data_IF_789865369474
#
_entry.id   IF_789865369474
#
_cell.length_a   1.000
_cell.length_b   1.000
_cell.length_c   1.000
_cell.angle_alpha   90.00
_cell.angle_beta   90.00
_cell.angle_gamma   90.00
#
_symmetry.space_group_name_H-M   'P 1'
#
loop_
_entity.id
_entity.type
_entity.pdbx_description
1 polymer ?
#
# COMPACT_ATOMS: atom_id res chain seq x y z
N UNK A 1 -14.60 -25.72 -58.80
CA UNK A 1 -15.71 -26.16 -59.07
C UNK A 1 -16.56 -26.42 -58.27
N UNK A 2 -18.11 -26.01 -57.95
CA UNK A 2 -18.88 -27.19 -57.13
C UNK A 2 -19.06 -26.48 -55.86
N UNK A 3 -19.85 -25.62 -55.47
CA UNK A 3 -21.71 -25.52 -55.36
C UNK A 3 -21.90 -26.90 -53.84
N UNK A 4 -23.06 -26.37 -53.02
CA UNK A 4 -23.30 -25.55 -52.31
C UNK A 4 -24.68 -25.74 -51.36
N UNK A 5 -25.26 -25.26 -50.11
CA UNK A 5 -26.53 -25.70 -49.97
C UNK A 5 -26.59 -25.93 -48.38
N UNK A 6 -26.89 -26.47 -47.35
CA UNK A 6 -28.40 -25.36 -46.78
C UNK A 6 -28.53 -25.62 -45.48
N UNK A 7 -28.55 -24.43 -44.29
CA UNK A 7 -29.86 -23.79 -44.49
C UNK A 7 -30.96 -24.39 -43.50
N UNK A 8 -31.36 -24.49 -42.53
CA UNK A 8 -32.30 -24.31 -41.70
C UNK A 8 -32.66 -25.14 -40.51
N UNK A 9 -32.96 -24.18 -39.14
CA UNK A 9 -34.28 -24.54 -38.62
C UNK A 9 -34.54 -23.25 -37.87
N UNK A 10 -35.78 -22.07 -38.36
CA UNK A 10 -36.10 -21.40 -37.49
C UNK A 10 -36.89 -21.76 -36.63
N UNK A 11 -37.57 -21.05 -35.52
CA UNK A 11 -39.12 -20.87 -35.34
C UNK A 11 -39.66 -21.72 -33.94
N UNK A 12 -40.12 -21.32 -32.97
CA UNK A 12 -41.21 -20.04 -33.38
C UNK A 12 -41.51 -19.07 -31.36
N UNK A 13 -41.89 -18.28 -31.71
CA UNK A 13 -42.15 -17.06 -31.04
C UNK A 13 -43.48 -18.08 -29.87
N UNK A 14 -43.49 -17.40 -28.83
CA UNK A 14 -44.93 -16.66 -28.55
C UNK A 14 -44.55 -15.79 -27.22
N UNK A 15 -45.35 -13.91 -27.68
CA UNK A 15 -45.30 -13.35 -26.65
C UNK A 15 -47.28 -13.39 -25.89
N UNK A 16 -47.28 -13.52 -25.22
CA UNK A 16 -49.02 -12.68 -24.77
C UNK A 16 -48.48 -11.56 -23.56
N UNK A 17 -49.16 -10.79 -23.88
CA UNK A 17 -48.72 -10.09 -22.94
C UNK A 17 -50.20 -9.89 -21.97
N UNK A 18 -50.93 -8.75 -20.92
CA UNK A 18 -51.71 -7.93 -20.31
C UNK A 18 -51.96 -8.75 -18.48
N UNK A 19 -52.53 -8.01 -17.83
CA UNK A 19 -52.98 -6.99 -17.39
C UNK A 19 -52.93 -6.32 -16.06
N UNK A 20 -52.88 -5.16 -15.89
CA UNK A 20 -52.89 -4.33 -14.51
C UNK A 20 -54.05 -4.30 -13.55
N UNK A 21 -53.67 -4.42 -12.15
CA UNK A 21 -54.58 -4.51 -11.15
C UNK A 21 -54.27 -3.03 -10.09
N UNK A 22 -55.43 -2.56 -9.79
CA UNK A 22 -55.44 -1.20 -9.66
C UNK A 22 -55.40 -1.01 -8.09
N UNK A 23 -54.57 -0.10 -7.26
CA UNK A 23 -54.72 0.68 -6.51
C UNK A 23 -55.47 0.10 -4.94
N UNK A 24 -54.70 0.00 -3.61
CA UNK A 24 -55.64 0.52 -2.63
C UNK A 24 -54.44 0.01 -1.12
N UNK A 25 -53.92 1.44 -1.09
CA UNK A 25 -54.93 2.39 -0.06
C UNK A 25 -54.62 1.53 1.86
N UNK A 26 -53.83 2.11 2.04
CA UNK A 26 -53.84 2.17 3.66
C UNK A 26 -52.64 1.61 4.67
N UNK A 27 -52.18 2.01 5.32
CA UNK A 27 -51.65 2.20 7.14
C UNK A 27 -51.57 1.33 7.80
N UNK A 28 -50.57 1.14 8.07
CA UNK A 28 -49.83 0.24 9.34
C UNK A 28 -48.22 0.71 9.38
N UNK A 29 -48.12 1.48 10.08
CA UNK A 29 -47.17 1.68 12.18
C UNK A 29 -46.47 0.84 11.80
N UNK A 30 -45.36 1.91 12.42
CA UNK A 30 -43.88 1.28 13.46
C UNK A 30 -43.14 0.14 13.71
N UNK A 31 -42.18 0.04 13.43
CA UNK A 31 -41.11 -0.41 14.54
C UNK A 31 -40.00 0.22 14.09
N UNK A 32 -39.51 1.55 14.23
CA UNK A 32 -38.19 1.79 14.84
C UNK A 32 -37.54 0.95 15.85
N UNK A 33 -36.75 -0.41 15.01
CA UNK A 33 -35.61 -0.88 15.58
C UNK A 33 -34.35 -0.05 15.59
N UNK A 34 -34.43 1.07 16.50
CA UNK A 34 -33.07 1.35 16.50
C UNK A 34 -31.93 0.89 17.41
N UNK A 35 -31.26 -0.53 16.57
CA UNK A 35 -30.51 -1.42 17.23
C UNK A 35 -29.39 -0.26 17.70
N UNK A 36 -28.93 0.35 18.88
CA UNK A 36 -27.70 0.98 19.74
C UNK A 36 -26.72 -0.18 19.25
N UNK A 37 -26.58 0.46 18.45
CA UNK A 37 -24.81 -0.48 17.91
C UNK A 37 -23.96 0.69 18.74
N UNK A 38 -23.89 -0.38 20.24
CA UNK A 38 -22.71 0.49 21.07
C UNK A 38 -21.64 0.88 20.30
N UNK A 39 -21.28 2.06 20.20
CA UNK A 39 -19.56 2.69 19.86
C UNK A 39 -19.10 1.76 20.47
N UNK A 40 -18.22 0.84 19.98
CA UNK A 40 -17.12 0.24 20.09
C UNK A 40 -16.35 1.01 20.45
N UNK A 41 -16.25 1.30 22.08
CA UNK A 41 -15.01 2.29 22.19
C UNK A 41 -13.87 2.29 21.11
N UNK A 42 -13.67 3.21 20.92
CA UNK A 42 -11.97 3.59 19.83
C UNK A 42 -11.20 3.21 21.36
N UNK A 43 -10.95 2.62 21.28
CA UNK A 43 -9.67 2.17 22.21
C UNK A 43 -8.80 3.80 22.40
N UNK A 44 -9.01 4.05 23.53
CA UNK A 44 -8.24 5.71 23.95
C UNK A 44 -6.99 5.37 22.97
N UNK A 45 -6.60 6.07 21.89
CA UNK A 45 -5.32 5.71 21.01
C UNK A 45 -3.92 5.72 22.03
N UNK A 46 -3.50 4.71 22.76
CA UNK A 46 -2.19 4.95 23.39
C UNK A 46 -1.73 5.31 22.02
N UNK A 47 -0.74 6.16 21.83
CA UNK A 47 -0.14 7.06 21.26
C UNK A 47 1.11 6.12 20.87
N UNK A 48 0.92 4.81 19.85
CA UNK A 48 1.87 3.45 19.77
C UNK A 48 3.15 4.54 19.46
N UNK A 49 3.92 4.68 20.43
CA UNK A 49 5.40 5.83 20.44
C UNK A 49 5.88 4.19 19.35
N UNK A 50 6.21 4.68 18.47
CA UNK A 50 7.29 3.71 17.43
C UNK A 50 8.46 3.57 18.01
N UNK A 51 8.82 2.40 18.05
CA UNK A 51 10.32 1.55 18.97
C UNK A 51 11.40 2.93 17.57
N UNK A 52 11.96 3.35 18.94
CA UNK A 52 13.55 4.11 18.49
C UNK A 52 13.69 3.63 17.40
N UNK A 53 14.06 2.31 17.34
CA UNK A 53 15.24 1.67 16.36
C UNK A 53 14.35 1.46 15.15
N UNK A 54 12.97 1.00 15.37
CA UNK A 54 12.35 1.09 14.16
C UNK A 54 12.62 2.38 13.26
N UNK A 55 12.54 3.49 13.84
CA UNK A 55 12.10 5.10 13.40
C UNK A 55 13.93 5.08 12.72
N UNK A 56 14.66 4.54 13.19
CA UNK A 56 16.11 4.50 12.43
C UNK A 56 16.27 3.50 11.25
N UNK A 57 15.25 2.62 11.60
CA UNK A 57 15.43 1.81 10.25
C UNK A 57 14.81 2.24 8.81
N UNK A 58 13.33 2.91 9.46
CA UNK A 58 13.05 3.67 8.60
C UNK A 58 13.79 4.57 8.01
N UNK A 59 14.73 5.49 8.42
CA UNK A 59 15.54 6.47 8.42
C UNK A 59 16.42 6.12 7.02
N UNK A 60 16.89 5.05 7.28
CA UNK A 60 18.10 4.16 6.26
C UNK A 60 17.81 3.89 5.58
N UNK A 61 16.59 2.81 5.23
CA UNK A 61 15.63 2.04 4.29
C UNK A 61 15.43 3.32 3.40
N UNK A 62 14.57 4.48 4.01
CA UNK A 62 14.32 5.13 2.63
C UNK A 62 15.27 5.75 2.42
N UNK A 63 16.62 6.47 2.57
CA UNK A 63 17.73 6.87 2.07
C UNK A 63 18.27 6.22 1.62
N UNK A 64 18.49 4.77 2.03
CA UNK A 64 19.40 3.70 0.53
C UNK A 64 18.76 3.42 -0.43
N UNK A 65 17.37 3.39 -0.38
CA UNK A 65 16.25 2.70 -1.41
C UNK A 65 16.57 3.95 -2.71
N UNK A 66 16.01 5.25 -1.82
CA UNK A 66 16.31 6.35 -2.85
C UNK A 66 17.45 7.01 -3.08
N UNK A 67 18.80 6.67 -2.44
CA UNK A 67 19.95 7.27 -3.64
C UNK A 67 20.27 6.13 -4.33
N UNK A 68 20.00 4.82 -4.04
CA UNK A 68 19.67 3.72 -5.23
C UNK A 68 18.93 4.01 -6.58
N UNK A 69 18.16 4.38 -6.11
CA UNK A 69 16.81 4.19 -7.47
C UNK A 69 17.08 5.65 -8.40
N UNK A 70 17.44 6.79 -7.15
CA UNK A 70 18.33 8.20 -8.11
C UNK A 70 19.33 7.70 -8.87
N UNK A 71 20.69 7.47 -8.35
CA UNK A 71 21.75 6.77 -9.08
C UNK A 71 21.49 6.29 -10.24
N UNK A 72 20.43 5.03 -10.27
CA UNK A 72 19.79 4.48 -11.65
C UNK A 72 19.38 5.09 -12.62
N UNK A 73 18.60 6.27 -11.88
CA UNK A 73 17.89 7.47 -13.06
C UNK A 73 18.69 8.31 -13.66
N UNK A 74 20.04 8.29 -13.06
CA UNK A 74 20.82 9.33 -13.17
C UNK A 74 21.65 8.90 -14.63
N UNK A 75 21.41 7.69 -14.82
CA UNK A 75 22.51 7.05 -15.61
C UNK A 75 23.37 6.34 -15.59
N UNK A 76 23.87 6.25 -14.05
CA UNK A 76 25.20 5.39 -13.71
C UNK A 76 25.09 4.12 -14.47
N UNK A 77 26.32 3.40 -14.38
CA UNK A 77 26.55 2.29 -14.57
C UNK A 77 26.23 1.42 -13.43
N UNK A 78 25.92 -0.33 -14.06
CA UNK A 78 25.31 -1.29 -12.97
C UNK A 78 25.99 -1.25 -11.38
N UNK A 79 27.41 -1.17 -12.17
CA UNK A 79 28.11 -1.31 -10.70
C UNK A 79 27.78 -0.41 -9.72
N UNK A 80 27.64 0.37 -10.07
CA UNK A 80 27.99 2.41 -9.08
C UNK A 80 26.52 2.00 -8.76
N UNK A 81 25.35 1.64 -9.29
CA UNK A 81 24.07 1.35 -8.37
C UNK A 81 23.95 0.04 -7.72
N UNK A 82 24.90 -0.68 -7.74
CA UNK A 82 24.98 -1.48 -7.25
C UNK A 82 25.41 -1.33 -5.69
N UNK A 83 26.85 -0.45 -6.07
CA UNK A 83 27.47 0.05 -4.85
C UNK A 83 26.65 1.02 -3.87
N UNK A 84 25.91 1.90 -4.60
CA UNK A 84 24.42 2.48 -3.86
C UNK A 84 23.85 1.72 -3.13
N UNK A 85 23.25 0.62 -3.94
CA UNK A 85 21.87 -0.42 -3.36
C UNK A 85 22.50 -1.01 -2.14
N UNK A 86 24.03 -1.55 -1.78
CA UNK A 86 24.53 -2.23 -0.67
C UNK A 86 24.30 -1.92 0.59
N UNK A 87 24.37 -0.66 1.45
CA UNK A 87 23.90 -0.34 2.30
C UNK A 87 22.28 -0.45 2.47
N UNK A 88 21.68 -0.35 1.33
CA UNK A 88 20.26 -0.57 1.74
C UNK A 88 19.41 -1.96 1.78
N UNK A 89 20.56 -3.03 1.21
CA UNK A 89 20.25 -4.25 1.26
C UNK A 89 20.07 -5.01 2.78
N UNK A 90 21.00 -4.42 3.55
CA UNK A 90 20.96 -4.96 4.85
C UNK A 90 20.16 -4.35 5.91
N UNK A 91 19.74 -3.36 5.21
CA UNK A 91 18.12 -2.58 6.11
C UNK A 91 17.23 -3.06 5.68
N UNK A 92 16.84 -3.82 4.39
CA UNK A 92 15.45 -4.28 3.88
C UNK A 92 15.57 -5.88 4.66
N UNK A 93 16.27 -6.49 4.80
CA UNK A 93 16.88 -8.00 5.52
C UNK A 93 16.28 -7.85 6.91
N UNK A 94 16.88 -6.44 7.65
CA UNK A 94 16.64 -5.87 8.72
C UNK A 94 14.88 -5.70 8.99
N UNK A 95 14.24 -5.14 8.09
CA UNK A 95 13.15 -4.84 7.97
C UNK A 95 12.13 -6.22 8.26
N UNK A 96 12.97 -6.73 6.63
CA UNK A 96 11.63 -8.08 6.83
C UNK A 96 12.02 -9.01 7.85
N UNK A 97 12.57 -9.34 8.15
CA UNK A 97 13.32 -10.40 9.50
C UNK A 97 12.38 -9.60 10.75
N UNK A 98 12.59 -8.51 11.09
CA UNK A 98 12.19 -7.98 12.60
C UNK A 98 10.71 -7.37 12.67
N UNK A 99 10.49 -6.89 11.48
CA UNK A 99 9.41 -5.69 11.67
C UNK A 99 7.95 -5.95 10.57
N UNK A 100 8.39 -6.14 9.21
CA UNK A 100 7.14 -6.61 8.48
C UNK A 100 5.81 -7.36 8.95
N UNK A 101 5.87 -7.83 9.74
CA UNK A 101 4.70 -8.54 10.35
C UNK A 101 4.60 -8.42 12.12
N UNK A 102 5.65 -7.21 12.47
CA UNK A 102 4.63 -7.01 13.76
C UNK A 102 4.30 -5.92 14.05
N UNK A 103 3.55 -6.37 14.97
CA UNK A 103 2.01 -6.21 15.34
C UNK A 103 2.39 -4.33 16.10
N UNK A 104 3.42 -4.36 16.82
CA UNK A 104 3.32 -3.11 17.18
C UNK A 104 3.44 -1.70 16.27
N UNK A 105 3.96 -2.51 15.00
CA UNK A 105 3.97 -1.33 13.99
C UNK A 105 3.10 -1.21 13.09
N UNK A 106 2.02 -2.17 12.75
CA UNK A 106 1.10 -2.94 11.90
C UNK A 106 0.11 -1.67 11.43
N UNK A 107 -0.26 -1.25 12.37
CA UNK A 107 -1.27 0.16 11.94
C UNK A 107 -0.54 1.24 11.67
N UNK A 108 0.55 1.62 11.97
CA UNK A 108 1.47 2.87 11.35
C UNK A 108 1.45 3.15 10.04
N UNK A 109 0.98 4.38 9.80
CA UNK A 109 1.43 4.59 8.68
C UNK A 109 2.92 4.46 7.67
N UNK A 110 3.73 4.62 8.16
CA UNK A 110 5.35 4.59 8.11
C UNK A 110 5.44 3.02 8.02
N UNK A 111 5.00 2.11 8.46
CA UNK A 111 4.92 0.56 7.97
C UNK A 111 4.19 0.16 6.83
N UNK A 112 2.88 0.88 6.64
CA UNK A 112 2.38 0.55 5.22
C UNK A 112 2.63 1.17 3.88
N UNK A 113 3.51 2.69 4.01
CA UNK A 113 4.19 3.05 3.45
C UNK A 113 5.62 2.28 2.70
N UNK A 114 6.16 1.66 3.64
CA UNK A 114 7.51 0.85 3.53
C UNK A 114 7.19 0.11 2.78
N UNK A 115 5.95 -1.12 3.25
CA UNK A 115 5.73 -2.60 2.70
C UNK A 115 5.47 -1.95 1.21
N UNK A 116 4.68 -0.87 0.89
CA UNK A 116 4.47 -1.07 -0.55
C UNK A 116 5.04 -0.31 -1.17
N UNK A 117 6.06 0.03 -1.49
CA UNK A 117 7.44 0.30 -1.74
C UNK A 117 7.99 -1.02 -2.37
N UNK A 118 8.12 -1.50 -0.95
CA UNK A 118 8.80 -3.15 -1.10
C UNK A 118 8.05 -3.82 -2.18
N UNK A 119 6.81 -4.05 -1.90
CA UNK A 119 6.33 -4.76 -2.58
C UNK A 119 6.02 -4.59 -4.51
N UNK A 120 5.53 -3.02 -4.57
CA UNK A 120 6.01 -2.63 -5.70
C UNK A 120 7.23 -2.61 -6.27
N UNK A 121 8.81 -2.98 -5.81
CA UNK A 121 9.73 -3.33 -5.97
C UNK A 121 9.63 -5.51 -6.73
N UNK A 122 9.37 -5.94 -5.09
CA UNK A 122 8.56 -6.88 -5.56
C UNK A 122 8.54 -7.58 -6.76
N UNK A 123 7.31 -6.87 -7.17
CA UNK A 123 6.75 -7.20 -7.70
C UNK A 123 7.15 -7.15 -9.72
N UNK A 124 7.82 -5.94 -9.38
CA UNK A 124 8.28 -5.35 -10.91
C UNK A 124 9.62 -6.45 -11.22
N UNK A 125 10.49 -6.54 -10.32
CA UNK A 125 11.51 -7.24 -10.42
C UNK A 125 11.28 -8.88 -10.45
N UNK A 126 10.19 -9.41 -10.08
CA UNK A 126 9.70 -10.74 -10.45
C UNK A 126 9.04 -10.63 -11.49
N UNK A 127 8.19 -10.10 -12.77
CA UNK A 127 7.75 -9.54 -13.88
C UNK A 127 8.66 -9.35 -14.23
N UNK A 128 9.96 -8.31 -14.49
CA UNK A 128 10.32 -7.79 -15.46
C UNK A 128 12.39 -8.75 -15.12
N UNK A 129 12.41 -8.78 -14.28
CA UNK A 129 13.85 -9.58 -14.14
C UNK A 129 14.40 -8.60 -13.02
N UNK A 130 15.63 -9.25 -12.40
CA UNK A 130 16.48 -8.57 -11.48
C UNK A 130 17.46 -7.24 -11.92
N UNK A 131 17.54 -7.29 -13.48
CA UNK A 131 18.48 -7.00 -13.94
C UNK A 131 17.94 -5.27 -15.02
N UNK A 132 16.64 -5.28 -14.45
CA UNK A 132 15.96 -4.69 -15.50
C UNK A 132 15.30 -3.06 -15.01
N UNK A 133 15.97 -1.84 -15.50
CA UNK A 133 16.01 -0.91 -15.07
C UNK A 133 14.32 -0.47 -14.53
N UNK A 134 14.19 0.14 -13.69
CA UNK A 134 12.78 0.56 -12.98
C UNK A 134 12.63 1.51 -14.43
N UNK A 135 11.17 1.02 -14.49
CA UNK A 135 10.31 2.01 -15.10
C UNK A 135 9.75 3.34 -14.67
N UNK A 136 9.33 4.47 -15.60
CA UNK A 136 9.59 6.35 -14.70
C UNK A 136 8.57 6.05 -13.60
N UNK A 137 7.15 5.36 -14.34
CA UNK A 137 5.97 5.68 -13.15
C UNK A 137 5.95 4.50 -11.88
N UNK A 138 7.47 3.59 -12.08
CA UNK A 138 7.45 2.25 -10.60
C UNK A 138 8.26 3.60 -9.97
N UNK A 139 9.33 3.64 -10.28
CA UNK A 139 10.36 4.71 -10.20
C UNK A 139 9.80 5.93 -9.09
N UNK A 140 8.94 6.48 -9.64
CA UNK A 140 7.77 7.67 -9.19
C UNK A 140 6.89 7.16 -8.30
N UNK A 141 6.30 6.19 -7.94
CA UNK A 141 5.39 5.51 -7.02
C UNK A 141 6.38 4.93 -5.96
N UNK A 142 7.35 4.42 -6.33
CA UNK A 142 8.60 4.01 -4.96
C UNK A 142 8.81 5.17 -4.24
N UNK A 143 9.32 6.18 -4.93
CA UNK A 143 10.00 7.42 -4.36
C UNK A 143 9.01 7.67 -3.37
N UNK A 144 7.84 7.98 -3.86
CA UNK A 144 6.72 8.92 -3.15
C UNK A 144 6.65 7.79 -2.15
N UNK A 145 6.09 6.56 -1.85
CA UNK A 145 6.02 5.62 -0.75
C UNK A 145 7.23 6.12 0.86
N UNK A 146 8.24 5.79 -0.17
CA UNK A 146 9.49 5.81 0.76
C UNK A 146 9.71 7.55 1.32
N UNK A 147 9.47 8.50 0.70
CA UNK A 147 8.91 9.76 0.89
C UNK A 147 8.00 10.14 2.41
N UNK A 148 6.83 9.57 1.94
CA UNK A 148 5.65 9.74 2.36
C UNK A 148 5.94 8.85 3.95
N UNK A 149 7.02 8.02 4.05
CA UNK A 149 7.19 6.40 5.19
C UNK A 149 7.98 8.05 6.51
N UNK A 150 8.81 8.32 4.94
CA UNK A 150 10.44 9.57 5.97
C UNK A 150 9.34 10.47 6.42
N UNK A 151 8.67 11.26 5.93
CA UNK A 151 7.72 12.48 6.50
C UNK A 151 6.57 12.27 7.37
N UNK A 152 6.21 10.58 7.88
CA UNK A 152 5.52 10.84 8.77
C UNK A 152 6.32 10.22 10.02
N UNK A 153 6.94 10.26 9.78
CA UNK A 153 8.29 9.77 11.49
C UNK A 153 7.95 11.28 12.22
N UNK A 154 7.82 10.84 13.69
CA UNK A 154 7.81 12.03 14.67
C UNK A 154 8.95 12.91 14.38
N UNK A 155 9.35 14.10 14.72
CA UNK A 155 10.69 14.60 14.74
C UNK A 155 10.98 13.99 16.05
N UNK A 156 12.41 14.24 16.03
CA UNK A 156 13.38 13.05 17.31
C UNK A 156 13.42 14.30 18.24
N UNK A 157 12.33 14.37 19.36
CA UNK A 157 12.77 15.35 20.38
C UNK A 157 14.01 15.20 21.07
N UNK A 158 14.58 16.40 20.54
CA UNK A 158 16.20 16.59 20.44
C UNK A 158 16.74 16.09 21.90
N UNK A 159 18.06 15.59 21.27
CA UNK A 159 18.82 15.27 22.36
C UNK A 159 19.53 16.24 23.04
N UNK A 160 18.65 17.31 23.54
CA UNK A 160 19.50 18.89 24.08
C UNK A 160 19.02 18.28 25.85
N UNK A 161 18.91 17.29 26.32
CA UNK A 161 19.21 16.48 27.32
C UNK A 161 21.09 16.78 28.21
N UNK A 162 21.64 18.17 27.70
CA UNK A 162 22.63 18.84 28.30
C UNK A 162 22.61 20.05 29.20
N UNK A 163 21.34 19.62 29.94
CA UNK A 163 21.37 20.43 31.45
C UNK A 163 22.16 19.92 32.02
N UNK A 164 23.07 21.20 32.39
CA UNK A 164 23.67 21.61 33.40
C UNK A 164 23.89 20.73 34.67
N UNK A 165 25.29 20.70 34.51
CA UNK A 165 26.00 20.14 35.55
C UNK A 165 27.00 21.56 35.78
N UNK A 166 26.44 21.92 37.00
CA UNK A 166 27.16 23.28 37.54
C UNK A 166 27.77 22.31 38.55
N UNK A 167 29.56 22.44 38.65
CA UNK A 167 30.09 22.01 39.70
C UNK A 167 31.14 22.75 39.37
#
# INVERSE_FOLDING_TARGET
MMSSTSGRAESGASASSSAGSRRGVLLSLISASVLLTRPSAVGAAEEVKLPKEYRQLVKRLSEGLSESIETEASGASEAEVRRAADPAKEVVREFVRKWRDNPRISSDITHAEIKEALAELGEFYLAYGQRTKLTPPVRESVLRHLKAARSALPEEEGGSGKVLGLF
#
